data_IF_133765008940
#
_entry.id   IF_133765008940
#
_cell.length_a   1.000
_cell.length_b   1.000
_cell.length_c   1.000
_cell.angle_alpha   90.00
_cell.angle_beta   90.00
_cell.angle_gamma   90.00
#
_symmetry.space_group_name_H-M   'P 1'
#
loop_
_entity.id
_entity.type
_entity.pdbx_description
1 polymer ?
#
# COMPACT_ATOMS: atom_id res chain seq x y z
N UNK A 1 -19.19 9.45 -15.55
CA UNK A 1 -19.35 7.49 -15.37
C UNK A 1 -19.07 7.10 -14.23
N UNK A 2 -19.38 5.69 -13.80
CA UNK A 2 -18.59 5.54 -12.68
C UNK A 2 -17.48 4.91 -12.53
N UNK A 3 -16.44 4.73 -11.43
CA UNK A 3 -14.89 4.63 -11.57
C UNK A 3 -15.31 2.28 -12.10
N UNK A 4 -14.44 2.87 -13.01
CA UNK A 4 -14.71 1.02 -13.18
C UNK A 4 -13.63 -0.22 -12.24
N UNK A 5 -13.68 -1.38 -12.30
CA UNK A 5 -13.25 -2.64 -11.34
C UNK A 5 -12.23 -2.80 -11.88
N UNK A 6 -11.19 -1.85 -12.70
CA UNK A 6 -9.77 -2.32 -13.31
C UNK A 6 -8.96 -1.35 -13.43
N UNK A 7 -8.07 -1.43 -12.35
CA UNK A 7 -6.84 -0.91 -12.72
C UNK A 7 -5.47 -1.28 -13.38
N UNK A 8 -5.12 -0.03 -14.11
CA UNK A 8 -4.41 -0.45 -15.13
C UNK A 8 -2.91 0.56 -15.01
N UNK A 9 -1.77 0.18 -15.22
CA UNK A 9 -0.62 1.01 -15.67
C UNK A 9 -0.63 1.58 -16.60
N UNK A 10 0.28 3.05 -16.93
CA UNK A 10 0.80 3.28 -18.35
C UNK A 10 2.63 2.93 -18.68
N UNK A 11 2.75 3.39 -19.30
CA UNK A 11 4.44 3.07 -19.99
C UNK A 11 5.25 4.17 -19.78
N UNK A 12 5.04 4.79 -19.95
CA UNK A 12 6.17 6.75 -19.75
C UNK A 12 5.70 7.19 -19.13
N UNK A 13 6.19 8.29 -19.29
CA UNK A 13 6.35 9.33 -18.19
C UNK A 13 4.86 10.29 -18.76
N UNK A 14 4.62 10.50 -20.05
CA UNK A 14 3.80 11.26 -20.39
C UNK A 14 2.50 10.43 -21.01
N UNK A 15 1.34 10.55 -20.95
CA UNK A 15 -0.15 9.48 -21.96
C UNK A 15 0.43 9.80 -23.37
N UNK A 16 0.65 8.60 -24.56
CA UNK A 16 0.06 8.74 -25.89
C UNK A 16 -0.89 8.69 -25.66
N UNK A 17 -1.49 9.01 -27.05
CA UNK A 17 -3.09 8.63 -27.75
C UNK A 17 -3.63 7.41 -27.22
N UNK A 18 -2.85 6.50 -27.26
CA UNK A 18 -3.19 5.07 -26.99
C UNK A 18 -3.40 4.67 -25.33
N UNK A 19 -3.00 5.59 -24.75
CA UNK A 19 -3.02 5.57 -23.10
C UNK A 19 -4.43 6.08 -22.74
N UNK A 20 -4.69 7.21 -23.28
CA UNK A 20 -5.84 8.12 -23.17
C UNK A 20 -6.63 7.40 -23.55
N UNK A 21 -7.05 6.74 -24.88
CA UNK A 21 -7.84 6.17 -25.32
C UNK A 21 -8.70 4.92 -24.13
N UNK A 22 -6.89 4.26 -23.54
CA UNK A 22 -7.55 3.09 -22.41
C UNK A 22 -7.85 3.33 -21.23
N UNK A 23 -7.55 4.44 -21.03
CA UNK A 23 -8.16 5.11 -19.71
C UNK A 23 -9.84 5.39 -19.69
N UNK A 24 -9.39 6.18 -20.76
CA UNK A 24 -11.06 6.42 -21.15
C UNK A 24 -11.95 5.33 -21.16
N UNK A 25 -11.62 3.98 -21.36
CA UNK A 25 -12.74 2.98 -21.26
C UNK A 25 -13.41 3.16 -20.07
N UNK A 26 -14.73 2.43 -19.75
CA UNK A 26 -15.33 2.42 -18.79
C UNK A 26 -14.78 1.30 -17.59
N UNK A 27 -14.53 0.47 -18.11
CA UNK A 27 -14.12 -0.73 -17.15
C UNK A 27 -13.01 -0.17 -16.10
N UNK A 28 -12.05 0.72 -16.85
CA UNK A 28 -11.03 1.09 -15.81
C UNK A 28 -11.52 2.50 -15.06
N UNK A 29 -11.09 1.95 -13.70
CA UNK A 29 -11.42 3.10 -12.40
C UNK A 29 -10.32 3.43 -11.93
N UNK A 30 -8.75 2.88 -12.15
CA UNK A 30 -7.60 3.60 -11.88
C UNK A 30 -6.60 3.31 -12.98
N UNK A 31 -5.34 4.39 -11.87
CA UNK A 31 -3.93 3.75 -12.85
C UNK A 31 -3.02 3.70 -11.56
N UNK A 32 -2.62 2.65 -11.44
CA UNK A 32 -0.87 2.46 -10.40
C UNK A 32 0.29 2.70 -11.57
N UNK A 33 1.17 3.95 -10.73
CA UNK A 33 2.54 4.59 -11.18
C UNK A 33 3.80 3.49 -10.36
N UNK A 34 4.71 3.52 -11.07
CA UNK A 34 6.22 2.54 -11.18
C UNK A 34 6.81 3.82 -11.00
N UNK A 35 8.03 3.11 -11.07
CA UNK A 35 9.27 4.01 -11.00
C UNK A 35 9.57 4.52 -12.63
N UNK A 36 9.02 3.94 -13.85
CA UNK A 36 9.30 4.11 -15.07
C UNK A 36 8.35 5.36 -15.25
N UNK A 37 7.21 5.44 -14.19
CA UNK A 37 6.47 6.63 -14.73
C UNK A 37 7.14 8.11 -13.89
N UNK A 38 8.19 7.83 -13.41
CA UNK A 38 9.02 9.45 -12.23
C UNK A 38 9.96 9.79 -13.27
N UNK A 39 10.49 10.50 -13.72
CA UNK A 39 11.51 11.73 -13.87
C UNK A 39 11.75 12.67 -12.56
N UNK A 40 10.74 13.51 -12.55
CA UNK A 40 10.83 14.50 -11.27
C UNK A 40 9.46 15.03 -10.95
N UNK A 41 9.39 15.98 -9.90
CA UNK A 41 8.30 16.32 -9.28
C UNK A 41 7.66 16.91 -10.19
N UNK A 42 8.21 17.83 -10.76
CA UNK A 42 7.18 18.70 -12.04
C UNK A 42 6.31 17.59 -13.12
N UNK A 43 7.58 16.49 -13.16
CA UNK A 43 6.96 16.13 -14.55
C UNK A 43 5.87 14.75 -14.19
N UNK A 44 6.05 14.49 -12.34
CA UNK A 44 4.88 13.77 -12.00
C UNK A 44 3.39 14.81 -11.45
N UNK A 45 3.60 15.62 -11.36
CA UNK A 45 2.21 16.64 -11.14
C UNK A 45 1.98 16.40 -12.88
N UNK A 46 2.73 17.00 -13.83
CA UNK A 46 2.24 17.44 -15.19
C UNK A 46 1.41 15.50 -15.77
N UNK A 47 2.07 14.73 -15.09
CA UNK A 47 0.76 13.13 -15.73
C UNK A 47 0.24 13.08 -15.12
N UNK A 48 -0.01 13.62 -13.62
CA UNK A 48 -0.83 12.61 -12.68
C UNK A 48 -2.38 13.88 -12.95
N UNK A 49 -1.45 15.08 -13.37
CA UNK A 49 -2.86 16.20 -14.20
C UNK A 49 -3.82 15.40 -15.19
N UNK A 50 -2.65 15.15 -16.12
CA UNK A 50 -3.46 14.88 -17.41
C UNK A 50 -4.29 13.81 -17.31
N UNK A 51 -3.75 12.67 -16.17
CA UNK A 51 -5.23 11.28 -16.09
C UNK A 51 -6.03 11.93 -15.48
N UNK A 52 -6.10 13.01 -14.62
CA UNK A 52 -7.30 13.74 -13.69
C UNK A 52 -8.00 14.46 -14.78
N UNK A 53 -7.80 14.91 -15.95
CA UNK A 53 -8.58 15.90 -17.00
C UNK A 53 -9.04 14.71 -17.69
N UNK A 54 -8.84 13.86 -17.94
CA UNK A 54 -9.36 12.80 -19.00
C UNK A 54 -10.80 13.05 -18.52
N UNK A 55 -11.01 12.60 -17.42
CA UNK A 55 -12.76 12.36 -17.09
C UNK A 55 -13.38 12.57 -15.36
N UNK A 56 -14.69 12.73 -15.58
CA UNK A 56 -14.89 13.26 -13.95
C UNK A 56 -16.17 11.27 -13.68
N UNK A 57 -15.62 11.04 -12.89
CA UNK A 57 -14.71 11.55 -11.71
C UNK A 57 -13.86 10.94 -11.87
N UNK A 58 -12.48 11.88 -11.73
CA UNK A 58 -11.49 11.06 -12.12
C UNK A 58 -10.74 10.00 -11.67
N UNK A 59 -10.12 9.15 -12.28
CA UNK A 59 -9.16 8.12 -12.27
C UNK A 59 -8.84 8.06 -10.78
N UNK A 60 -8.72 7.27 -9.85
CA UNK A 60 -7.96 6.90 -8.78
C UNK A 60 -6.57 6.79 -9.30
N UNK A 61 -5.16 7.33 -8.75
CA UNK A 61 -4.05 7.38 -9.08
C UNK A 61 -3.28 6.33 -7.73
N UNK A 62 -2.89 5.66 -8.27
CA UNK A 62 -2.11 4.79 -6.86
C UNK A 62 -0.43 4.51 -7.09
N UNK A 63 0.00 4.15 -6.15
CA UNK A 63 1.66 3.97 -6.48
C UNK A 63 2.07 2.93 -5.49
N UNK A 64 3.04 2.43 -5.27
CA UNK A 64 3.98 1.45 -4.00
C UNK A 64 5.22 2.44 -3.56
N UNK A 65 4.70 3.02 -2.48
CA UNK A 65 5.18 3.62 -1.61
C UNK A 65 5.05 2.97 -0.45
N UNK A 66 5.87 2.41 0.45
CA UNK A 66 5.89 1.30 1.66
C UNK A 66 7.23 2.26 2.47
N UNK A 67 8.41 2.53 1.81
CA UNK A 67 9.42 2.73 2.73
C UNK A 67 10.65 1.55 2.13
N UNK A 68 12.18 1.73 2.39
CA UNK A 68 13.29 1.24 1.71
C UNK A 68 12.75 1.10 0.69
N UNK A 69 13.42 -0.19 0.48
CA UNK A 69 13.41 -0.88 -0.98
C UNK A 69 12.09 -0.24 -1.93
N UNK A 70 11.15 -0.51 -1.23
CA UNK A 70 9.77 -0.28 -2.07
C UNK A 70 9.62 1.38 -1.71
N UNK A 71 9.99 1.91 -2.69
CA UNK A 71 9.70 3.80 -3.16
C UNK A 71 10.06 4.29 -4.33
N UNK A 72 8.61 4.43 -5.10
CA UNK A 72 9.54 4.56 -6.64
C UNK A 72 9.37 5.83 -7.37
N UNK A 73 9.21 7.05 -6.32
CA UNK A 73 9.90 8.47 -6.71
C UNK A 73 10.54 8.39 -4.87
N UNK A 74 12.02 8.80 -5.37
CA UNK A 74 12.92 9.20 -4.68
C UNK A 74 13.38 10.69 -4.65
N UNK A 75 14.01 10.89 -6.13
CA UNK A 75 14.61 12.53 -6.40
C UNK A 75 13.47 13.13 -6.00
N UNK A 76 13.79 14.31 -4.98
CA UNK A 76 12.83 15.04 -4.84
C UNK A 76 11.39 14.37 -3.70
N UNK A 77 11.90 13.78 -3.01
CA UNK A 77 10.72 13.13 -1.99
C UNK A 77 11.71 13.06 -1.43
N UNK A 78 10.80 12.82 0.09
CA UNK A 78 11.68 12.02 1.52
C UNK A 78 11.78 10.67 1.26
N UNK A 79 12.89 10.38 1.16
CA UNK A 79 13.61 8.72 1.41
C UNK A 79 13.11 8.32 3.00
N UNK A 80 12.15 7.18 2.78
CA UNK A 80 11.66 6.32 3.53
C UNK A 80 12.25 5.40 4.24
N UNK A 81 12.13 5.33 5.59
CA UNK A 81 12.94 4.21 5.98
C UNK A 81 12.51 3.07 5.56
N UNK A 82 12.99 1.42 5.65
CA UNK A 82 12.28 0.46 5.73
C UNK A 82 11.39 0.17 6.79
N UNK A 83 10.35 -0.23 6.61
CA UNK A 83 9.34 -0.58 8.06
C UNK A 83 9.72 -1.11 9.22
N UNK A 84 10.81 -2.22 8.96
CA UNK A 84 11.48 -3.18 10.34
C UNK A 84 12.41 -1.74 10.86
N UNK A 85 12.86 -0.82 10.54
CA UNK A 85 13.24 0.24 11.21
C UNK A 85 12.71 0.70 12.87
N UNK A 86 11.06 0.71 12.02
CA UNK A 86 10.64 1.65 13.00
C UNK A 86 10.24 -0.19 14.23
N UNK A 87 10.44 -1.25 13.97
CA UNK A 87 10.51 -2.45 14.80
C UNK A 87 11.54 -2.41 15.30
N UNK A 88 12.91 -1.99 15.39
CA UNK A 88 13.68 -1.74 15.69
C UNK A 88 13.86 -0.97 16.67
N UNK A 89 13.04 0.14 16.75
CA UNK A 89 13.01 1.51 17.70
C UNK A 89 11.90 0.80 18.69
N UNK A 90 10.82 0.22 18.13
CA UNK A 90 9.86 -0.14 19.02
C UNK A 90 10.80 -1.19 20.03
N UNK A 91 11.73 -1.69 19.85
CA UNK A 91 12.19 -3.25 20.72
C UNK A 91 13.32 -1.89 21.85
N UNK A 92 13.26 -0.59 21.80
CA UNK A 92 13.65 0.52 22.81
C UNK A 92 13.39 1.27 23.29
N UNK A 93 12.04 1.99 22.63
CA UNK A 93 11.22 3.21 23.12
C UNK A 93 9.68 2.45 22.04
N UNK A 94 8.80 1.97 22.26
CA UNK A 94 7.18 1.69 21.59
C UNK A 94 6.42 2.90 21.70
N UNK A 95 6.85 3.62 22.41
CA UNK A 95 5.77 5.02 22.28
C UNK A 95 7.09 5.96 21.13
N UNK A 96 8.04 6.02 21.06
CA UNK A 96 8.77 6.91 20.28
C UNK A 96 8.49 6.25 18.76
N UNK A 97 8.60 4.57 19.20
CA UNK A 97 8.42 4.28 17.54
C UNK A 97 7.09 3.88 17.14
N UNK A 98 5.75 4.33 17.82
CA UNK A 98 4.11 4.65 16.77
C UNK A 98 4.27 5.97 16.60
N UNK A 99 4.92 7.12 17.18
CA UNK A 99 5.21 8.69 17.20
C UNK A 99 5.94 8.72 15.36
N UNK A 100 7.10 8.05 15.21
CA UNK A 100 7.98 7.68 14.38
C UNK A 100 7.17 7.59 12.75
N UNK A 101 6.33 6.16 13.32
CA UNK A 101 5.87 5.76 12.10
C UNK A 101 4.40 6.60 11.97
N UNK A 102 3.53 7.41 12.73
CA UNK A 102 2.59 8.05 12.44
C UNK A 102 3.44 9.34 11.91
N UNK A 103 4.45 9.92 11.89
CA UNK A 103 5.25 10.77 11.04
C UNK A 103 5.54 10.20 9.36
N UNK A 104 6.13 8.96 9.30
CA UNK A 104 6.44 7.99 8.37
C UNK A 104 5.18 8.16 7.30
N UNK A 105 4.00 7.61 8.02
CA UNK A 105 2.51 8.07 7.28
C UNK A 105 2.48 9.22 6.91
N UNK A 106 2.59 10.22 7.22
CA UNK A 106 2.04 11.77 7.50
C UNK A 106 3.21 12.55 6.09
N UNK A 107 4.39 11.98 6.12
CA UNK A 107 5.56 12.51 5.32
C UNK A 107 5.18 11.94 3.85
N UNK A 108 4.69 10.25 3.55
CA UNK A 108 4.70 9.85 2.62
C UNK A 108 3.35 10.31 2.20
N UNK A 109 2.19 10.09 2.72
CA UNK A 109 0.92 10.82 1.98
C UNK A 109 1.22 11.80 1.97
N UNK A 110 1.00 12.97 2.32
CA UNK A 110 1.64 14.59 2.50
C UNK A 110 2.07 14.96 0.92
N UNK A 111 3.38 14.01 0.88
CA UNK A 111 4.43 14.84 -0.44
C UNK A 111 3.67 13.68 -1.34
N UNK A 112 2.88 12.15 -1.61
CA UNK A 112 2.29 11.80 -2.72
C UNK A 112 0.97 12.52 -2.96
N UNK A 113 0.30 13.07 -2.34
CA UNK A 113 -0.84 13.79 -2.52
C UNK A 113 -0.91 15.19 -2.84
N UNK A 114 0.60 16.01 -2.39
CA UNK A 114 0.95 17.28 -3.58
C UNK A 114 1.32 16.92 -4.75
N UNK A 115 1.24 15.81 -4.84
CA UNK A 115 1.64 15.19 -6.91
C UNK A 115 0.58 14.86 -7.65
N UNK A 116 -0.55 14.87 -7.18
CA UNK A 116 -1.80 14.08 -7.00
C UNK A 116 -2.30 13.19 -7.56
N UNK A 117 -1.48 12.34 -6.27
CA UNK A 117 -1.88 10.79 -5.87
C UNK A 117 -2.41 10.54 -5.11
N UNK A 118 -3.17 9.71 -5.60
CA UNK A 118 -4.45 9.35 -4.33
C UNK A 118 -4.22 8.20 -3.31
N UNK A 119 -3.87 7.31 -3.41
CA UNK A 119 -3.54 5.98 -2.58
C UNK A 119 -1.87 5.54 -2.71
N UNK A 120 -1.37 5.21 -1.85
CA UNK A 120 -0.30 4.28 -1.76
C UNK A 120 -0.89 2.70 -1.09
N UNK A 121 0.00 1.65 -1.84
CA UNK A 121 -0.44 0.49 -1.12
C UNK A 121 0.99 0.25 -0.42
N UNK A 122 -0.01 0.84 0.98
CA UNK A 122 0.83 0.48 2.49
C UNK A 122 -0.35 0.15 4.02
N UNK A 123 -0.03 0.19 4.70
CA UNK A 123 0.96 -0.71 5.43
C UNK A 123 1.16 -2.64 4.71
N UNK A 124 2.56 -3.13 4.83
CA UNK A 124 2.55 -4.20 4.70
C UNK A 124 2.02 -5.02 6.65
N UNK A 125 1.76 -5.53 6.38
CA UNK A 125 0.94 -6.53 8.05
C UNK A 125 1.54 -7.70 7.92
N UNK A 126 2.35 -8.21 6.72
CA UNK A 126 2.81 -9.76 7.28
C UNK A 126 4.00 -9.20 8.06
N UNK A 127 4.45 -10.66 8.50
CA UNK A 127 5.10 -10.61 9.90
C UNK A 127 6.45 -10.77 9.35
N UNK A 128 7.28 -10.47 10.32
CA UNK A 128 8.40 -11.03 9.81
C UNK A 128 9.40 -12.14 10.40
N UNK A 129 8.66 -13.24 9.94
CA UNK A 129 9.62 -14.60 10.85
C UNK A 129 10.70 -14.84 9.97
N UNK A 130 11.31 -13.72 9.01
CA UNK A 130 12.91 -14.07 8.65
C UNK A 130 13.17 -14.98 7.41
N UNK A 131 11.81 -15.65 6.74
CA UNK A 131 12.17 -16.44 5.56
C UNK A 131 12.00 -16.17 4.54
N UNK A 132 10.61 -14.99 4.41
CA UNK A 132 10.52 -14.39 3.23
C UNK A 132 11.98 -13.39 2.42
N UNK A 133 12.07 -13.78 1.22
CA UNK A 133 12.73 -13.53 0.39
C UNK A 133 12.03 -11.69 -0.14
N UNK A 134 10.67 -12.25 -0.14
CA UNK A 134 9.98 -10.98 -1.31
C UNK A 134 9.58 -9.83 -0.15
N UNK A 135 9.13 -9.90 1.54
CA UNK A 135 8.63 -9.36 2.16
C UNK A 135 9.72 -8.87 2.82
N UNK A 136 10.91 -9.49 3.58
CA UNK A 136 12.04 -9.08 4.26
C UNK A 136 11.51 -7.99 5.12
N UNK A 137 12.71 -6.78 4.79
CA UNK A 137 13.22 -5.52 5.37
C UNK A 137 11.64 -4.84 5.14
N UNK A 138 10.34 -5.32 4.47
CA UNK A 138 9.38 -4.67 4.04
C UNK A 138 8.25 -4.92 5.37
N UNK A 139 8.29 -5.94 6.13
CA UNK A 139 7.68 -6.15 7.16
C UNK A 139 8.13 -5.28 8.24
N UNK A 140 6.93 -5.16 9.35
CA UNK A 140 7.32 -3.90 10.52
C UNK A 140 8.37 -5.02 11.68
N UNK A 141 7.77 -5.75 12.29
CA UNK A 141 7.91 -6.77 13.01
C UNK A 141 8.03 -8.46 12.94
N UNK A 142 8.01 -9.19 14.03
CA UNK A 142 7.68 -10.31 14.16
C UNK A 142 6.62 -10.78 15.26
N UNK A 143 6.38 -10.26 16.26
CA UNK A 143 5.68 -9.88 16.97
C UNK A 143 4.42 -8.97 16.40
N UNK A 144 3.48 -9.96 16.16
CA UNK A 144 1.54 -9.59 15.51
C UNK A 144 1.53 -8.36 15.76
N UNK A 145 1.47 -7.99 17.60
CA UNK A 145 1.04 -6.75 17.65
C UNK A 145 1.73 -5.26 17.86
N UNK A 146 2.88 -5.85 17.99
CA UNK A 146 4.07 -4.36 17.12
C UNK A 146 3.67 -4.67 15.26
N UNK A 147 2.95 -5.22 14.80
CA UNK A 147 2.71 -5.20 13.77
C UNK A 147 1.33 -4.14 13.37
N UNK A 148 0.92 -4.67 14.35
CA UNK A 148 -0.74 -3.74 14.13
C UNK A 148 -0.62 -2.70 15.09
N UNK A 149 0.13 -2.40 16.02
CA UNK A 149 0.34 -0.83 16.39
C UNK A 149 1.38 -0.26 15.87
N UNK A 150 2.45 -0.61 15.41
CA UNK A 150 2.72 0.22 14.32
C UNK A 150 2.39 0.66 12.85
N UNK A 151 1.65 -0.19 12.33
CA UNK A 151 0.62 0.04 10.98
C UNK A 151 -0.66 0.45 11.45
N UNK A 152 -0.68 0.57 12.59
CA UNK A 152 -2.13 1.31 13.30
C UNK A 152 -1.74 2.67 13.16
N UNK A 153 -0.28 3.20 13.42
CA UNK A 153 -0.02 4.53 13.52
C UNK A 153 0.36 5.33 12.21
N UNK A 154 0.88 4.02 11.36
CA UNK A 154 1.42 4.67 10.26
C UNK A 154 -0.25 5.25 9.27
N UNK A 155 -1.08 4.43 9.48
CA UNK A 155 -2.46 4.26 9.33
C UNK A 155 -3.47 5.94 9.49
N UNK A 156 -2.69 6.09 10.61
CA UNK A 156 -2.90 7.72 11.26
C UNK A 156 -2.43 8.65 10.69
N UNK A 157 -1.60 8.50 10.27
CA UNK A 157 -0.36 9.37 9.57
C UNK A 157 -0.84 9.37 8.00
N UNK A 158 -1.03 8.58 7.55
CA UNK A 158 -1.77 8.49 6.12
C UNK A 158 -3.04 8.69 5.90
N UNK A 159 -3.66 8.95 7.20
CA UNK A 159 -5.13 9.64 7.23
C UNK A 159 -4.85 11.21 7.42
N UNK A 160 -4.26 11.54 8.29
CA UNK A 160 -3.64 12.74 8.29
C UNK A 160 -3.20 13.69 7.28
N UNK A 161 -2.82 13.21 6.59
CA UNK A 161 -3.13 14.05 4.79
C UNK A 161 -3.49 13.28 4.00
N UNK A 162 -4.73 13.21 4.71
CA UNK A 162 -6.05 12.54 3.54
C UNK A 162 -5.54 11.70 3.05
N UNK A 163 -5.40 10.45 2.55
CA UNK A 163 -4.79 9.62 2.27
C UNK A 163 -5.39 8.31 3.12
N UNK A 164 -5.96 7.21 1.99
CA UNK A 164 -6.56 5.71 2.82
C UNK A 164 -5.06 4.69 3.01
N UNK A 165 -5.73 4.30 3.44
CA UNK A 165 -4.62 2.42 3.66
C UNK A 165 -4.51 1.20 3.25
N UNK A 166 -3.98 0.84 2.58
CA UNK A 166 -4.03 -0.92 1.99
C UNK A 166 -3.21 -1.49 2.81
N UNK A 167 -3.50 -2.42 3.56
CA UNK A 167 -3.14 -3.67 4.51
C UNK A 167 -3.08 -4.41 3.50
N UNK A 168 -1.60 -5.46 3.35
CA UNK A 168 -0.91 -6.41 2.69
C UNK A 168 -0.12 -6.80 3.24
N UNK A 169 -0.15 -8.62 2.96
CA UNK A 169 -0.85 -9.07 2.03
C UNK A 169 -1.78 -10.39 2.54
N UNK A 170 -3.05 -10.05 2.59
CA UNK A 170 -4.29 -10.86 3.42
C UNK A 170 -4.00 -12.41 2.61
N UNK A 171 -4.12 -12.98 3.67
CA UNK A 171 -3.93 -13.23 5.59
C UNK A 171 -2.69 -13.52 5.71
N UNK A 172 -1.75 -13.23 4.99
CA UNK A 172 -0.15 -12.91 5.65
C UNK A 172 0.68 -13.83 4.59
N UNK A 173 1.32 -12.83 4.22
CA UNK A 173 2.87 -13.84 3.62
C UNK A 173 4.33 -14.08 4.21
N UNK A 174 4.49 -13.26 5.17
CA UNK A 174 5.36 -13.36 5.67
C UNK A 174 6.38 -14.81 6.64
N UNK A 175 5.22 -15.70 5.91
CA UNK A 175 6.17 -17.07 6.90
C UNK A 175 6.28 -18.05 5.34
N UNK A 176 5.91 -17.39 4.56
CA UNK A 176 6.44 -18.45 2.61
C UNK A 176 7.61 -18.00 2.49
N UNK A 177 8.39 -18.67 1.88
CA UNK A 177 9.73 -18.26 1.54
C UNK A 177 10.11 -18.34 0.25
N UNK A 178 8.88 -18.92 -0.77
CA UNK A 178 9.16 -18.62 -2.26
C UNK A 178 8.84 -17.50 -2.62
N UNK A 179 9.21 -17.12 -3.49
CA UNK A 179 8.81 -15.69 -3.86
C UNK A 179 7.39 -15.66 -5.25
N UNK A 180 6.75 -14.91 -4.86
CA UNK A 180 5.42 -14.80 -5.28
C UNK A 180 5.35 -14.72 -7.12
N UNK A 181 6.43 -13.58 -7.20
CA UNK A 181 6.92 -13.53 -8.86
C UNK A 181 7.28 -14.99 -9.64
N UNK A 182 7.63 -16.00 -8.84
CA UNK A 182 8.43 -16.92 -9.64
C UNK A 182 7.88 -18.51 -9.58
N UNK A 183 7.29 -18.74 -8.78
CA UNK A 183 6.22 -19.71 -8.27
C UNK A 183 5.29 -19.52 -7.31
N UNK A 184 3.60 -20.75 -7.40
CA UNK A 184 3.26 -19.83 -6.26
C UNK A 184 3.24 -20.88 -4.82
N UNK A 185 3.49 -19.59 -3.68
CA UNK A 185 3.81 -20.25 -2.83
C UNK A 185 2.93 -20.96 -1.80
N UNK A 186 3.30 -21.76 -0.93
CA UNK A 186 2.18 -22.87 -0.52
C UNK A 186 2.35 -22.16 1.46
N UNK A 187 1.52 -22.05 2.16
CA UNK A 187 1.45 -22.27 3.71
C UNK A 187 1.10 -22.93 4.13
N UNK A 188 1.33 -24.16 4.54
CA UNK A 188 0.95 -25.15 4.91
C UNK A 188 0.48 -25.60 6.43
N UNK A 189 0.34 -23.72 7.03
CA UNK A 189 0.17 -23.87 8.55
C UNK A 189 -1.83 -24.11 8.62
N UNK A 190 -1.86 -24.28 9.70
CA UNK A 190 -3.37 -24.60 9.93
C UNK A 190 -4.12 -23.36 10.57
N UNK A 191 -5.61 -23.19 10.33
CA UNK A 191 -6.52 -21.87 10.71
C UNK A 191 -5.93 -21.71 11.84
N UNK A 192 -5.82 -22.19 13.42
CA UNK A 192 -5.50 -21.66 14.29
C UNK A 192 -4.27 -20.60 14.64
N UNK A 193 -3.08 -21.57 13.90
CA UNK A 193 -1.94 -21.11 13.77
C UNK A 193 -1.49 -20.06 13.00
N UNK A 194 -2.37 -19.62 11.83
CA UNK A 194 -2.82 -18.58 11.14
C UNK A 194 -3.49 -16.78 11.96
N UNK A 195 -4.38 -17.97 12.55
CA UNK A 195 -5.99 -16.99 12.92
C UNK A 195 -4.71 -16.01 14.38
N UNK A 196 -4.07 -17.00 15.02
CA UNK A 196 -3.63 -16.34 16.60
C UNK A 196 -2.06 -15.39 16.13
N UNK A 197 -1.70 -15.36 14.89
CA UNK A 197 -0.54 -15.15 14.72
C UNK A 197 -0.96 -13.84 13.02
N UNK A 198 -0.38 -14.41 12.38
CA UNK A 198 -0.97 -13.48 11.20
C UNK A 198 -2.23 -12.61 10.73
N UNK A 199 -3.41 -13.20 11.04
CA UNK A 199 -4.47 -12.44 10.93
C UNK A 199 -4.72 -10.98 11.75
N UNK A 200 -4.06 -11.35 13.38
CA UNK A 200 -4.25 -10.35 14.46
C UNK A 200 -3.47 -9.10 13.78
N UNK A 201 -2.85 -8.33 13.11
CA UNK A 201 -3.07 -7.35 12.33
C UNK A 201 -4.27 -6.50 11.63
N UNK A 202 -4.51 -7.53 10.61
CA UNK A 202 -5.74 -7.56 10.08
C UNK A 202 -7.16 -7.29 10.60
N UNK A 203 -7.58 -8.07 11.50
CA UNK A 203 -8.24 -7.79 12.88
C UNK A 203 -8.73 -6.77 13.28
N UNK A 204 -7.48 -6.57 14.00
CA UNK A 204 -7.30 -5.43 14.22
C UNK A 204 -7.54 -3.61 13.46
N UNK A 205 -6.81 -3.71 12.18
CA UNK A 205 -6.93 -2.91 11.62
C UNK A 205 -8.18 -2.44 10.48
N UNK A 206 -8.69 -3.67 10.35
CA UNK A 206 -10.30 -3.43 9.95
C UNK A 206 -11.13 -2.86 10.48
N UNK A 207 -10.73 -3.65 12.37
CA UNK A 207 -11.70 -2.76 13.04
C UNK A 207 -11.52 -0.96 13.30
N UNK A 208 -10.14 -0.45 12.90
CA UNK A 208 -9.65 0.66 13.13
C UNK A 208 -9.99 1.89 11.80
N UNK A 209 -10.78 0.65 11.03
CA UNK A 209 -11.34 1.39 10.02
C UNK A 209 -10.18 1.56 8.43
N UNK A 210 -9.72 0.73 8.55
CA UNK A 210 -8.59 0.57 6.82
C UNK A 210 -9.47 0.67 5.59
N UNK A 211 -9.21 0.99 4.55
CA UNK A 211 -9.63 1.10 3.90
C UNK A 211 -9.98 0.47 2.68
N UNK A 212 -8.35 -0.39 2.52
CA UNK A 212 -8.38 -1.31 1.44
C UNK A 212 -7.77 -2.55 1.89
N UNK A 213 -7.43 -3.61 0.97
CA UNK A 213 -6.63 -4.72 1.35
C UNK A 213 -6.61 -5.27 -0.25
N UNK A 214 -5.40 -5.66 0.52
CA UNK A 214 -4.29 -6.37 -0.93
C UNK A 214 -4.28 -8.12 -0.26
N UNK A 215 -4.53 -9.07 -1.27
CA UNK A 215 -4.49 -10.51 -0.64
C UNK A 215 -3.31 -10.87 -1.21
N UNK A 216 -2.80 -12.39 -0.28
CA UNK A 216 -1.67 -12.84 -0.97
C UNK A 216 -2.06 -13.72 -2.29
N UNK A 217 -0.95 -13.92 -3.34
CA UNK A 217 -1.07 -15.21 -4.51
C UNK A 217 0.07 -16.12 -3.17
N UNK A 218 -0.89 -16.62 -2.33
CA UNK A 218 -0.31 -17.66 -1.19
C UNK A 218 -1.58 -18.70 -1.54
N UNK A 219 -1.18 -20.39 -1.63
CA UNK A 219 -2.25 -20.83 -1.10
C UNK A 219 -2.22 -21.97 -0.01
N UNK A 220 -3.09 -21.51 0.89
CA UNK A 220 -2.92 -22.37 2.13
C UNK A 220 -3.99 -23.13 2.26
N UNK A 221 -3.62 -25.06 1.65
CA UNK A 221 -4.08 -25.98 1.60
C UNK A 221 -4.99 -26.69 2.61
N UNK A 222 -4.84 -26.15 3.92
CA UNK A 222 -5.57 -26.60 5.38
C UNK A 222 -6.79 -25.72 4.78
N UNK A 223 -6.97 -24.48 4.39
CA UNK A 223 -8.24 -23.81 4.32
C UNK A 223 -9.18 -23.57 3.14
N UNK A 224 -8.33 -23.87 2.14
CA UNK A 224 -8.45 -23.64 0.66
C UNK A 224 -7.67 -24.17 -0.01
N UNK A 225 -7.78 -24.64 -1.24
CA UNK A 225 -7.17 -25.00 -2.23
C UNK A 225 -6.77 -23.70 -3.58
N UNK A 226 -7.79 -22.64 -3.66
CA UNK A 226 -7.28 -21.44 -4.37
C UNK A 226 -6.35 -20.45 -3.48
N UNK A 227 -5.34 -19.96 -3.38
CA UNK A 227 -4.87 -18.66 -3.83
C UNK A 227 -5.66 -17.58 -2.96
N UNK A 228 -5.05 -17.05 -2.34
CA UNK A 228 -6.59 -16.39 -1.13
C UNK A 228 -7.15 -14.85 -2.26
N UNK A 229 -6.15 -14.63 -3.12
CA UNK A 229 -6.98 -13.92 -3.62
C UNK A 229 -8.11 -14.35 -4.59
N UNK A 230 -7.91 -15.69 -5.26
CA UNK A 230 -8.91 -16.14 -5.91
C UNK A 230 -9.91 -16.78 -5.33
N UNK A 231 -9.83 -17.17 -3.92
CA UNK A 231 -10.99 -17.74 -2.73
C UNK A 231 -11.97 -16.99 -2.27
N UNK A 232 -13.11 -17.35 -2.59
CA UNK A 232 -14.58 -17.12 -1.58
C UNK A 232 -14.39 -17.47 -0.30
N UNK A 233 -13.70 -18.08 0.24
CA UNK A 233 -13.27 -18.79 1.64
C UNK A 233 -12.34 -17.80 2.14
N UNK A 234 -11.58 -17.37 1.85
CA UNK A 234 -10.68 -15.97 2.80
C UNK A 234 -11.55 -14.66 2.18
N UNK A 235 -12.12 -14.25 1.26
CA UNK A 235 -12.23 -12.84 0.87
C UNK A 235 -13.58 -12.82 1.45
N UNK A 236 -14.81 -13.65 1.16
CA UNK A 236 -16.03 -13.44 1.20
C UNK A 236 -16.32 -13.95 2.52
N UNK A 237 -15.79 -15.17 3.35
CA UNK A 237 -16.25 -15.72 4.54
C UNK A 237 -15.35 -15.62 5.48
N UNK A 238 -14.33 -14.93 5.41
CA UNK A 238 -13.42 -14.86 6.30
C UNK A 238 -13.14 -13.10 6.44
N UNK A 239 -13.00 -12.79 5.32
CA UNK A 239 -12.36 -10.82 5.35
C UNK A 239 -14.20 -10.12 5.42
N UNK A 240 -15.11 -10.40 4.70
CA UNK A 240 -15.95 -9.83 4.57
C UNK A 240 -17.06 -10.17 5.74
N UNK A 241 -16.89 -11.07 5.91
CA UNK A 241 -18.25 -12.08 7.27
C UNK A 241 -17.36 -11.90 8.56
N UNK A 242 -16.41 -12.50 8.66
CA UNK A 242 -15.96 -12.71 10.20
C UNK A 242 -14.96 -11.68 10.58
N UNK A 243 -14.41 -10.73 9.14
CA UNK A 243 -13.80 -9.66 9.95
C UNK A 243 -14.38 -8.30 9.71
N UNK A 244 -15.70 -8.31 9.17
CA UNK A 244 -16.44 -7.50 9.02
C UNK A 244 -15.61 -5.97 7.86
N UNK A 245 -15.07 -6.93 7.32
CA UNK A 245 -14.31 -5.71 6.31
C UNK A 245 -15.24 -4.92 5.35
N UNK A 246 -15.53 -3.51 5.40
CA UNK A 246 -16.45 -2.98 4.48
C UNK A 246 -15.70 -2.14 3.45
N UNK A 247 -13.93 -2.37 3.17
CA UNK A 247 -13.23 -1.59 1.88
C UNK A 247 -13.42 -2.29 0.84
N UNK A 248 -12.53 -1.75 0.65
CA UNK A 248 -11.66 -2.30 -1.13
C UNK A 248 -10.86 -3.43 -1.12
N UNK A 249 -10.82 -4.23 -1.81
CA UNK A 249 -10.04 -5.61 -2.22
C UNK A 249 -9.83 -5.38 -3.30
N UNK A 250 -8.57 -5.38 -3.13
CA UNK A 250 -7.66 -5.65 -4.70
C UNK A 250 -7.36 -6.75 -5.14
N UNK A 251 -7.18 -7.41 -6.03
CA UNK A 251 -6.98 -8.45 -6.55
C UNK A 251 -4.59 -9.16 -6.44
N UNK A 252 -4.18 -8.12 -5.75
CA UNK A 252 -3.00 -8.31 -6.22
C UNK A 252 -2.26 -8.40 -7.83
N UNK A 253 -1.52 -8.25 -8.11
CA UNK A 253 -1.08 -8.09 -10.15
C UNK A 253 -1.48 -9.41 -10.63
N UNK A 254 -2.51 -9.25 -11.25
CA UNK A 254 -2.85 -10.40 -12.45
C UNK A 254 -2.16 -11.04 -13.25
N UNK A 255 -1.09 -10.08 -13.79
CA UNK A 255 -0.09 -10.25 -13.95
C UNK A 255 1.29 -11.36 -14.12
N UNK A 256 1.61 -11.40 -12.82
CA UNK A 256 1.93 -12.47 -12.08
C UNK A 256 2.11 -13.76 -12.53
N UNK A 257 3.24 -14.76 -12.42
CA UNK A 257 2.65 -15.85 -11.91
C UNK A 257 2.30 -16.76 -10.99
N UNK A 258 1.77 -15.84 -9.94
CA UNK A 258 1.23 -16.74 -8.78
C UNK A 258 -0.12 -16.29 -8.86
N UNK A 259 -0.55 -15.51 -10.43
CA UNK A 259 -1.86 -15.25 -10.46
C UNK A 259 -2.38 -16.69 -12.28
N UNK A 260 -1.44 -17.30 -12.01
CA UNK A 260 -1.22 -18.93 -13.30
C UNK A 260 -2.18 -19.27 -13.08
N UNK A 261 -2.67 -19.75 -11.91
CA UNK A 261 -3.37 -20.82 -12.33
C UNK A 261 -5.20 -20.61 -12.30
N UNK A 262 -5.54 -19.27 -12.61
CA UNK A 262 -7.05 -18.92 -12.89
C UNK A 262 -7.21 -18.64 -14.50
N UNK A 263 -6.18 -19.52 -15.10
CA UNK A 263 -6.18 -19.68 -16.50
C UNK A 263 -5.28 -18.16 -17.43
N UNK A 264 -6.17 -17.67 -18.28
CA UNK A 264 -5.42 -16.12 -19.28
C UNK A 264 -5.97 -15.27 -18.76
N UNK A 265 -5.53 -13.88 -18.81
CA UNK A 265 -5.37 -12.85 -18.09
C UNK A 265 -7.27 -12.72 -17.73
N UNK A 266 -7.89 -13.01 -18.66
CA UNK A 266 -9.69 -12.49 -18.40
C UNK A 266 -9.81 -12.99 -17.72
N UNK A 267 -9.85 -14.36 -17.78
CA UNK A 267 -10.11 -15.51 -16.67
C UNK A 267 -9.59 -15.24 -15.14
N UNK A 268 -8.50 -14.52 -15.39
CA UNK A 268 -8.16 -14.08 -13.88
C UNK A 268 -8.50 -13.04 -13.26
N UNK A 269 -9.18 -12.53 -14.27
CA UNK A 269 -9.51 -10.99 -13.93
C UNK A 269 -11.26 -11.11 -13.25
N UNK A 270 -12.02 -11.89 -14.30
CA UNK A 270 -13.14 -12.54 -13.84
C UNK A 270 -13.05 -13.51 -12.69
N UNK A 271 -11.92 -14.45 -12.42
CA UNK A 271 -11.70 -14.94 -10.97
C UNK A 271 -11.84 -14.38 -9.64
N UNK A 272 -10.86 -13.30 -9.99
CA UNK A 272 -10.75 -12.28 -8.49
C UNK A 272 -11.60 -11.34 -8.32
N UNK A 273 -12.88 -11.09 -9.04
CA UNK A 273 -13.75 -10.25 -9.30
C UNK A 273 -14.88 -10.93 -8.31
N UNK A 274 -15.16 -12.37 -9.10
CA UNK A 274 -15.96 -13.32 -8.33
C UNK A 274 -15.85 -13.90 -7.35
N UNK A 275 -14.46 -14.01 -6.97
CA UNK A 275 -13.73 -14.19 -5.00
C UNK A 275 -14.10 -13.30 -4.75
N UNK A 276 -14.17 -12.16 -4.85
CA UNK A 276 -14.94 -11.12 -3.98
C UNK A 276 -13.74 -9.31 -4.03
N UNK A 277 -12.92 -10.05 -5.13
CA UNK A 277 -12.33 -8.69 -5.30
C UNK A 277 -13.14 -7.86 -5.78
N UNK A 278 -13.08 -5.99 -5.35
CA UNK A 278 -13.62 -5.00 -5.93
C UNK A 278 -12.79 -4.23 -6.92
N UNK A 279 -11.39 -4.48 -7.01
CA UNK A 279 -10.62 -4.14 -8.57
C UNK A 279 -9.71 -5.04 -8.44
N UNK A 280 -9.26 -5.25 -9.56
CA UNK A 280 -8.79 -6.10 -10.11
C UNK A 280 -7.38 -5.32 -10.75
N UNK A 281 -6.31 -5.47 -10.73
CA UNK A 281 -4.85 -5.12 -11.21
C UNK A 281 -4.05 -5.58 -11.63
N UNK A 282 -3.82 -4.96 -13.23
CA UNK A 282 -3.52 -5.65 -14.69
C UNK A 282 -2.02 -4.78 -14.51
N UNK A 283 -1.15 -5.13 -14.53
CA UNK A 283 0.14 -4.16 -14.33
C UNK A 283 1.28 -4.71 -15.39
N UNK A 284 2.27 -4.11 -16.00
CA UNK A 284 3.33 -3.94 -16.57
C UNK A 284 3.35 -4.44 -17.89
N UNK A 285 1.79 -4.77 -18.57
CA UNK A 285 1.11 -5.69 -19.57
C UNK A 285 0.05 -5.06 -20.44
N UNK A 286 0.56 -4.17 -21.34
CA UNK A 286 -0.32 -3.19 -22.35
C UNK A 286 -1.62 -4.15 -22.89
N UNK A 287 -1.23 -5.30 -23.43
CA UNK A 287 -1.42 -6.22 -24.30
C UNK A 287 -2.68 -6.81 -23.79
N UNK A 288 -2.47 -7.02 -22.69
CA UNK A 288 -3.05 -7.93 -21.50
C UNK A 288 -4.19 -7.33 -20.65
N UNK A 289 -3.84 -5.81 -20.32
CA UNK A 289 -5.11 -4.94 -19.82
C UNK A 289 -5.68 -4.41 -21.18
N UNK A 290 -5.58 -4.38 -22.38
CA UNK A 290 -6.42 -4.47 -23.36
C UNK A 290 -7.53 -5.63 -23.73
N UNK A 291 -6.87 -6.67 -23.21
CA UNK A 291 -7.06 -8.13 -23.35
C UNK A 291 -8.34 -8.16 -22.48
N UNK A 292 -8.32 -7.49 -21.26
CA UNK A 292 -9.38 -7.42 -20.06
C UNK A 292 -10.07 -6.73 -20.30
N UNK A 293 -10.11 -5.71 -20.76
CA UNK A 293 -11.02 -4.70 -21.06
C UNK A 293 -11.76 -4.60 -22.32
N UNK A 294 -11.29 -5.51 -23.35
CA UNK A 294 -12.05 -5.76 -24.09
C UNK A 294 -13.00 -7.08 -23.78
N UNK A 295 -12.55 -8.00 -22.92
CA UNK A 295 -12.76 -9.42 -22.98
C UNK A 295 -14.14 -9.82 -21.50
N UNK A 296 -13.63 -8.97 -20.54
CA UNK A 296 -14.32 -8.78 -19.25
C UNK A 296 -15.86 -8.66 -19.42
N UNK A 297 -16.74 -9.18 -19.21
CA UNK A 297 -17.95 -8.93 -18.54
C UNK A 297 -18.46 -8.42 -17.06
N UNK A 298 -18.39 -7.58 -16.47
CA UNK A 298 -18.42 -7.10 -15.34
C UNK A 298 -19.57 -6.07 -15.18
N UNK A 299 -20.79 -6.47 -13.84
CA UNK A 299 -21.74 -5.66 -13.83
C UNK A 299 -21.10 -5.25 -12.20
N UNK A 300 -20.59 -3.76 -11.97
CA UNK A 300 -20.32 -3.85 -10.85
C UNK A 300 -21.31 -3.23 -10.07
N UNK A 301 -21.52 -3.56 -8.48
CA UNK A 301 -22.70 -3.25 -7.47
C UNK A 301 -22.43 -1.69 -7.01
N UNK A 302 -23.23 -1.28 -6.70
CA UNK A 302 -23.77 0.32 -5.86
C UNK A 302 -22.51 0.07 -4.78
N UNK A 303 -22.44 -0.77 -4.12
CA UNK A 303 -21.33 -1.00 -2.82
C UNK A 303 -20.46 -1.01 -3.57
N UNK A 304 -20.00 -1.77 -4.83
CA UNK A 304 -18.32 -1.49 -4.98
C UNK A 304 -18.18 -0.10 -5.64
N UNK A 305 -18.72 0.40 -6.38
CA UNK A 305 -18.72 1.43 -6.61
C UNK A 305 -18.32 2.76 -5.56
N UNK A 306 -19.11 3.19 -4.53
CA UNK A 306 -18.94 3.32 -3.60
C UNK A 306 -17.70 2.83 -2.39
N UNK A 307 -17.19 1.81 -2.43
CA UNK A 307 -16.05 1.40 -2.11
C UNK A 307 -14.95 2.26 -2.62
N UNK A 308 -14.85 2.12 -3.94
CA UNK A 308 -14.02 2.74 -4.51
C UNK A 308 -13.72 4.40 -4.87
N UNK A 309 -14.83 4.35 -5.17
CA UNK A 309 -15.27 6.24 -4.60
C UNK A 309 -14.24 7.05 -3.38
N UNK A 310 -14.37 6.01 -2.49
CA UNK A 310 -14.07 6.39 -1.52
C UNK A 310 -12.47 6.54 -0.87
N UNK A 311 -11.80 5.77 -2.08
CA UNK A 311 -10.51 5.83 -1.75
C UNK A 311 -9.61 6.86 -2.73
N UNK A 312 -10.35 7.77 -3.30
CA UNK A 312 -10.10 9.24 -3.40
C UNK A 312 -8.94 9.82 -1.91
N UNK A 313 -8.41 10.79 -2.65
CA UNK A 313 -7.72 11.45 -1.60
C UNK A 313 -8.05 12.75 -1.44
N UNK A 314 -8.61 12.91 0.12
CA UNK A 314 -9.04 14.01 0.31
C UNK A 314 -8.56 15.33 0.57
N UNK A 315 -9.01 16.60 0.22
CA UNK A 315 -7.95 17.44 0.25
C UNK A 315 -6.91 17.87 1.44
N UNK A 316 -5.36 17.74 1.04
CA UNK A 316 -4.68 17.73 2.19
C UNK A 316 -3.91 19.33 1.35
N UNK A 317 -2.89 19.99 1.73
CA UNK A 317 -2.12 20.94 1.18
C UNK A 317 -1.50 20.84 0.08
N UNK A 318 -2.20 21.79 -1.32
CA UNK A 318 -2.38 21.67 -2.23
C UNK A 318 -1.17 21.43 -3.18
N UNK A 319 0.13 21.89 -2.54
CA UNK A 319 1.31 21.72 -2.93
C UNK A 319 2.27 21.49 -1.80
N UNK A 320 3.78 21.57 -2.72
CA UNK A 320 4.67 21.62 -1.79
C UNK A 320 5.67 22.58 -1.11
N UNK A 321 4.78 23.95 -1.63
CA UNK A 321 5.16 24.71 -1.31
C UNK A 321 4.72 25.18 0.40
N UNK A 322 3.47 25.16 -0.05
CA UNK A 322 2.19 25.02 1.11
C UNK A 322 2.93 23.95 2.14
N UNK A 323 3.42 23.08 1.69
CA UNK A 323 3.74 21.72 2.86
C UNK A 323 4.53 21.54 3.47
N UNK A 324 5.68 22.75 3.24
CA UNK A 324 6.98 22.96 3.31
C UNK A 324 7.04 24.56 4.55
N UNK A 325 6.21 25.09 4.31
CA UNK A 325 5.73 26.18 5.22
C UNK A 325 5.38 25.60 6.52
N UNK A 326 4.40 24.25 6.49
CA UNK A 326 3.84 23.70 7.84
C UNK A 326 5.34 23.23 8.58
N UNK A 327 5.33 23.51 9.82
CA UNK A 327 6.11 23.29 11.19
C UNK A 327 5.83 21.73 11.35
N UNK A 328 4.42 21.19 11.18
CA UNK A 328 4.17 19.81 11.27
C UNK A 328 5.25 18.97 10.22
N UNK A 329 5.19 19.25 9.09
CA UNK A 329 5.37 18.51 7.86
C UNK A 329 7.46 18.53 7.93
N UNK A 330 7.82 19.76 8.22
CA UNK A 330 9.17 20.04 8.64
C UNK A 330 9.95 19.68 9.74
N UNK A 331 8.86 19.29 10.85
CA UNK A 331 9.04 18.06 12.00
C UNK A 331 9.09 16.85 11.36
N UNK A 332 8.08 16.54 10.74
CA UNK A 332 7.80 14.69 10.50
C UNK A 332 9.19 14.45 9.56
N UNK A 333 9.39 15.63 8.26
CA UNK A 333 10.52 14.75 7.74
C UNK A 333 11.95 14.95 8.37
N UNK A 334 11.95 15.78 9.12
CA UNK A 334 13.40 15.82 10.10
C UNK A 334 13.47 14.43 10.91
N UNK A 335 12.37 14.52 11.72
CA UNK A 335 12.62 12.45 12.73
C UNK A 335 12.53 11.71 11.45
N UNK A 336 11.76 11.48 10.45
CA UNK A 336 11.45 10.30 9.74
C UNK A 336 13.36 10.10 9.15
N UNK A 337 13.82 11.40 8.43
CA UNK A 337 15.16 10.84 7.97
C UNK A 337 15.75 10.73 8.62
N UNK A 338 16.04 10.60 10.02
CA UNK A 338 16.57 10.14 10.89
C UNK A 338 16.59 8.95 11.38
N UNK A 339 15.54 8.06 11.26
CA UNK A 339 15.04 6.63 11.32
C UNK A 339 16.42 5.87 10.68
N UNK A 340 16.74 4.84 11.84
CA UNK A 340 17.77 3.93 10.91
C UNK A 340 18.84 4.70 10.51
N UNK A 341 19.57 5.67 10.88
CA UNK A 341 20.86 6.41 11.09
C UNK A 341 21.56 6.31 12.50
N UNK A 342 22.82 5.52 12.19
CA UNK A 342 23.50 4.99 13.05
C UNK A 342 23.49 6.12 14.13
N UNK A 343 23.04 5.84 15.55
CA UNK A 343 23.19 6.58 16.64
C UNK A 343 24.23 6.87 17.43
N UNK A 344 25.13 7.72 16.49
CA UNK A 344 26.34 8.42 16.14
C UNK A 344 26.00 9.72 16.38
N UNK A 345 25.15 10.09 15.68
CA UNK A 345 24.69 11.73 15.52
C UNK A 345 23.17 12.28 15.91
N UNK A 346 22.31 11.11 16.39
CA UNK A 346 21.15 11.11 16.87
C UNK A 346 21.46 12.43 18.54
N UNK A 347 22.48 11.57 19.15
CA UNK A 347 22.79 11.91 20.19
C UNK A 347 23.55 13.34 20.62
N UNK A 348 24.89 12.88 19.86
CA UNK A 348 25.74 14.73 19.72
C UNK A 348 24.83 15.79 19.46
N UNK A 349 23.88 16.58 19.58
CA UNK A 349 23.01 17.73 19.83
C UNK A 349 22.16 17.95 20.38
N UNK A 350 21.85 17.04 21.76
CA UNK A 350 21.17 17.54 23.13
C UNK A 350 22.14 17.43 24.04
N UNK A 351 23.26 17.20 23.75
CA UNK A 351 24.45 18.12 25.15
C UNK A 351 24.55 19.05 25.62
N UNK A 352 23.97 20.13 25.04
CA UNK A 352 24.35 21.38 24.79
C UNK A 352 23.63 21.98 26.06
N UNK A 353 22.52 21.32 26.89
CA UNK A 353 21.99 22.41 27.97
C UNK A 353 22.00 21.46 29.29
N UNK A 354 23.26 21.03 29.21
CA UNK A 354 23.54 20.90 30.88
C UNK A 354 25.30 21.66 31.24
N UNK A 355 25.02 22.82 32.16
CA UNK A 355 26.01 23.13 33.17
C UNK A 355 25.61 24.33 33.32
N UNK A 356 25.39 24.54 34.53
CA UNK A 356 25.43 24.24 35.86
C UNK A 356 26.08 25.01 36.48
N UNK A 357 25.79 26.27 37.01
CA UNK A 357 26.36 27.23 37.99
C UNK A 357 27.60 26.55 38.80
N UNK A 358 28.72 27.56 38.82
CA UNK A 358 29.28 27.57 40.05
C UNK A 358 29.78 28.79 40.47
N UNK A 359 29.21 29.34 41.72
CA UNK A 359 29.87 30.31 42.32
C UNK A 359 30.98 29.92 43.14
N UNK A 360 31.64 31.23 43.74
CA UNK A 360 32.26 31.46 44.81
C UNK A 360 33.61 30.96 44.68
N UNK A 361 35.33 31.12 44.81
CA UNK A 361 35.28 31.97 46.42
C UNK A 361 36.42 33.31 45.34
#
# INVERSE_FOLDING_TARGET
>A
MSLGPVMVDVPGLTLTEDDKQRLLHPLVGGVILFKRNYESPAQLIALTSEIRALRHPHLLIAVDHEGGRVQRFRAGFTVLPAMRELGRVWEHNPSQARHLAQDCGYVLAAELRAHGVDLSFTPVLDLDYGESGVIGDRAFHVQPDVVADLAHALMLGLKEAGMGSVGKHFPGHGYVRADSHLAIPVDERSWQEIEHADLIPFVRLVADGMTGIMPAHVIYPAIDSLPAGFSKHWLQRVLRGQLGFNGVIFSDDLSMEGASVAGDIVQRAQAALDAGCDMALVCNNCAAADAVLHGLRWQQSATNITRIARLHGHSHPLDMTALREQARYVEAVRRVVAIGQDDSDLWAKDASNNCGLSGGV
#
